data_IF_293277231274
#
_entry.id   IF_293277231274
#
_cell.length_a   1.000
_cell.length_b   1.000
_cell.length_c   1.000
_cell.angle_alpha   90.00
_cell.angle_beta   90.00
_cell.angle_gamma   90.00
#
_symmetry.space_group_name_H-M   'P 1'
#
loop_
_entity.id
_entity.type
_entity.pdbx_description
1 polymer ?
#
# COMPACT_ATOMS: atom_id res chain seq x y z
N UNK A 1 0.68 15.73 13.13
CA UNK A 1 0.17 15.77 11.87
C UNK A 1 0.05 13.78 11.65
N UNK A 2 -1.49 13.93 11.21
CA UNK A 2 -1.40 12.02 10.72
C UNK A 2 -0.20 11.88 9.30
N UNK A 3 0.90 11.51 10.10
CA UNK A 3 1.83 11.07 8.54
C UNK A 3 1.32 9.96 8.03
N UNK A 4 0.31 10.13 7.52
CA UNK A 4 -0.28 8.96 6.01
C UNK A 4 0.82 8.98 4.87
N UNK A 5 1.53 7.50 4.96
CA UNK A 5 2.30 7.49 3.09
C UNK A 5 1.56 6.62 2.30
N UNK A 6 1.43 6.65 1.44
CA UNK A 6 0.96 5.83 0.80
C UNK A 6 2.41 5.43 -0.33
N UNK A 7 2.77 4.07 -0.56
CA UNK A 7 3.35 3.25 -1.24
C UNK A 7 2.54 2.47 -2.52
N UNK A 8 2.86 2.62 -3.72
CA UNK A 8 2.55 1.89 -4.53
C UNK A 8 3.16 0.27 -4.34
N UNK A 9 2.77 -0.82 -4.64
CA UNK A 9 3.42 -2.14 -4.29
C UNK A 9 3.11 -3.14 -5.48
N UNK A 10 2.15 -2.90 -6.12
CA UNK A 10 2.27 -3.31 -7.46
C UNK A 10 1.39 -2.34 -8.71
N UNK A 11 2.23 -2.00 -9.72
CA UNK A 11 1.71 -0.97 -11.10
C UNK A 11 1.09 -2.12 -11.60
N UNK A 12 -0.09 -1.26 -12.16
CA UNK A 12 -1.42 -1.38 -13.49
C UNK A 12 -0.30 -2.25 -14.85
N UNK A 13 0.96 -2.10 -14.84
CA UNK A 13 1.69 -2.65 -15.75
C UNK A 13 2.13 -4.20 -15.46
N UNK A 14 1.70 -4.91 -16.63
CA UNK A 14 1.93 -6.23 -17.03
C UNK A 14 3.39 -6.75 -16.80
N UNK A 15 4.09 -7.64 -15.79
CA UNK A 15 5.34 -8.04 -15.30
C UNK A 15 5.89 -7.21 -14.25
N UNK A 16 5.59 -6.41 -13.42
CA UNK A 16 6.30 -5.50 -12.24
C UNK A 16 5.49 -5.77 -10.93
N UNK A 17 6.13 -5.47 -10.50
CA UNK A 17 5.61 -5.33 -8.83
C UNK A 17 5.29 -6.72 -7.79
N UNK A 18 4.88 -6.52 -6.53
CA UNK A 18 4.97 -7.44 -5.64
C UNK A 18 3.90 -8.39 -5.86
N UNK A 19 3.40 -9.86 -5.55
CA UNK A 19 2.57 -10.76 -5.73
C UNK A 19 1.85 -10.68 -4.29
N UNK A 20 1.02 -11.14 -4.61
CA UNK A 20 -0.48 -11.14 -3.02
C UNK A 20 0.20 -11.64 -1.94
N UNK A 21 1.34 -12.86 -1.73
CA UNK A 21 2.05 -13.21 -1.09
C UNK A 21 2.97 -11.68 -0.45
N UNK A 22 3.64 -11.37 -1.75
CA UNK A 22 4.71 -10.48 -0.46
C UNK A 22 4.04 -9.21 -0.41
N UNK A 23 3.19 -9.01 -1.16
CA UNK A 23 2.35 -7.49 -0.33
C UNK A 23 1.36 -8.18 0.97
N UNK A 24 1.20 -9.21 1.37
CA UNK A 24 0.94 -9.60 2.52
C UNK A 24 1.89 -9.31 3.41
N UNK A 25 2.85 -9.86 3.39
CA UNK A 25 4.01 -9.64 3.72
C UNK A 25 4.83 -8.40 4.52
N UNK A 26 4.71 -7.83 3.43
CA UNK A 26 5.26 -6.06 3.29
C UNK A 26 4.15 -5.72 4.50
N UNK A 27 2.67 -5.86 4.60
CA UNK A 27 1.23 -5.17 5.61
C UNK A 27 1.94 -5.94 6.84
N UNK A 28 2.43 -7.08 6.95
CA UNK A 28 2.78 -7.83 8.26
C UNK A 28 3.96 -6.89 8.67
N UNK A 29 5.13 -6.76 7.93
CA UNK A 29 6.08 -5.97 8.48
C UNK A 29 6.09 -4.64 8.79
N UNK A 30 5.06 -3.60 8.15
CA UNK A 30 4.77 -2.37 8.79
C UNK A 30 3.86 -2.81 10.17
N UNK A 31 2.79 -3.44 9.80
CA UNK A 31 2.25 -3.69 11.43
C UNK A 31 3.16 -3.68 12.30
N UNK A 32 4.61 -4.80 12.19
CA UNK A 32 5.19 -5.52 13.34
C UNK A 32 5.73 -3.82 13.49
N UNK A 33 6.36 -3.33 12.72
CA UNK A 33 6.87 -1.42 12.98
C UNK A 33 6.04 -0.49 13.48
N UNK A 34 4.74 -0.62 13.90
CA UNK A 34 3.99 0.25 14.33
C UNK A 34 3.05 0.78 14.09
N UNK A 35 2.96 0.52 12.64
CA UNK A 35 2.27 1.45 11.47
C UNK A 35 0.66 0.86 11.31
N UNK A 36 -0.33 1.73 11.52
CA UNK A 36 -1.57 1.23 10.67
C UNK A 36 -1.32 0.49 9.36
N UNK A 37 -2.26 -0.04 8.43
CA UNK A 37 -2.13 -0.61 7.46
C UNK A 37 -3.35 -0.55 6.99
N UNK A 38 -3.54 -0.26 5.72
CA UNK A 38 -4.63 -0.21 5.04
C UNK A 38 -4.53 -0.52 3.21
N UNK A 39 -4.51 -2.05 2.95
CA UNK A 39 -4.66 -1.86 1.74
C UNK A 39 -5.48 -1.21 0.89
N UNK A 40 -5.10 -0.66 -0.55
CA UNK A 40 -5.85 -0.07 -1.23
C UNK A 40 -5.58 -0.37 -3.36
N UNK A 41 -6.79 -0.57 -3.46
CA UNK A 41 -6.96 -0.98 -4.85
C UNK A 41 -7.59 -0.21 -5.55
N UNK A 42 -7.12 0.62 -6.28
CA UNK A 42 -7.39 1.43 -7.22
C UNK A 42 -6.56 1.91 -8.67
N UNK A 43 -7.38 2.55 -9.50
CA UNK A 43 -6.74 2.74 -11.38
C UNK A 43 -5.50 3.78 -10.88
N UNK A 44 -4.79 3.88 -11.98
CA UNK A 44 -3.73 4.77 -11.58
C UNK A 44 -4.38 6.15 -12.09
N UNK A 45 -4.08 7.43 -11.84
CA UNK A 45 -4.69 8.23 -11.83
C UNK A 45 -4.77 8.94 -13.46
N UNK A 46 -6.24 9.55 -13.78
CA UNK A 46 -5.94 9.51 -14.78
C UNK A 46 -6.19 8.76 -16.08
N UNK A 47 -6.61 7.44 -15.46
CA UNK A 47 -7.30 6.39 -16.06
C UNK A 47 -8.87 5.73 -15.93
N UNK A 48 -9.52 5.23 -16.74
CA UNK A 48 -10.90 5.61 -16.57
C UNK A 48 -11.18 3.75 -16.93
N UNK A 49 -10.49 3.14 -17.30
CA UNK A 49 -10.79 1.89 -17.50
C UNK A 49 -9.11 1.03 -18.08
N UNK A 50 -8.82 -0.23 -17.52
CA UNK A 50 -7.73 -0.97 -17.42
C UNK A 50 -7.19 -1.45 -16.46
N UNK A 51 -5.81 -2.20 -16.06
CA UNK A 51 -5.46 -3.11 -14.71
C UNK A 51 -5.36 -1.65 -13.56
N UNK A 52 -5.83 -2.32 -12.08
CA UNK A 52 -5.61 -1.32 -11.08
C UNK A 52 -4.18 -1.76 -10.73
N UNK A 53 -3.75 -0.85 -9.79
CA UNK A 53 -2.74 -0.68 -9.06
C UNK A 53 -3.05 -1.44 -7.61
N UNK A 54 -2.19 -1.98 -6.91
CA UNK A 54 -2.40 -2.32 -5.23
C UNK A 54 -1.11 -0.96 -4.87
N UNK A 55 -1.72 -0.16 -3.51
CA UNK A 55 -0.98 0.40 -2.45
C UNK A 55 -1.30 -0.20 -1.65
N UNK A 56 -0.19 0.22 -0.50
CA UNK A 56 -0.23 0.26 0.99
C UNK A 56 -0.22 1.61 1.74
N UNK A 57 -1.17 2.22 2.13
CA UNK A 57 -1.35 3.10 3.08
C UNK A 57 -1.04 2.70 4.79
N UNK A 58 -0.23 3.86 5.47
CA UNK A 58 1.04 3.90 5.91
C UNK A 58 0.36 4.78 6.79
N UNK A 59 -0.47 4.42 8.50
CA UNK A 59 -0.53 5.63 9.21
C UNK A 59 -0.07 5.21 10.35
N UNK A 60 1.28 6.33 10.96
CA UNK A 60 1.85 6.42 12.01
C UNK A 60 1.00 7.24 12.79
N UNK A 61 0.37 6.32 14.44
CA UNK A 61 0.03 6.82 14.85
C UNK A 61 1.10 7.64 16.20
N UNK A 62 1.37 8.69 15.85
CA UNK A 62 1.93 9.70 17.13
C UNK A 62 1.08 9.56 18.01
N UNK A 63 1.31 9.16 19.30
CA UNK A 63 0.93 9.16 20.31
C UNK A 63 0.54 7.85 21.09
N UNK A 64 1.45 6.87 21.37
CA UNK A 64 1.89 5.85 22.16
C UNK A 64 2.83 6.21 22.79
N UNK A 65 2.92 6.63 24.33
CA UNK A 65 3.60 7.54 24.89
C UNK A 65 4.76 6.38 25.37
#
# INVERSE_FOLDING_TARGET
>A
MQDKKEILLTPAKTGMGLSETERLEVGRLMLKAGYRVTFVKRRPPGKTAGPQEHYIVLDKLEGEL
#
